data_IF_891546762412
#
_entry.id   IF_891546762412
#
_cell.length_a   1.000
_cell.length_b   1.000
_cell.length_c   1.000
_cell.angle_alpha   90.00
_cell.angle_beta   90.00
_cell.angle_gamma   90.00
#
_symmetry.space_group_name_H-M   'P 1'
#
loop_
_entity.id
_entity.type
_entity.pdbx_description
1 polymer ?
#
# COMPACT_ATOMS: atom_id res chain seq x y z
N UNK A 1 -4.72 18.54 6.39
CA UNK A 1 -4.66 17.55 7.55
C UNK A 1 -4.28 18.50 8.90
N UNK A 2 -2.85 18.95 9.34
CA UNK A 2 -2.78 18.76 10.72
C UNK A 2 -3.30 20.81 11.14
N UNK A 3 -3.49 21.11 10.53
CA UNK A 3 -4.17 22.41 10.29
C UNK A 3 -5.96 22.34 10.80
N UNK A 4 -6.21 21.75 10.22
CA UNK A 4 -7.64 21.21 10.47
C UNK A 4 -8.05 20.27 11.54
N UNK A 5 -7.35 19.69 12.22
CA UNK A 5 -6.93 19.38 13.35
C UNK A 5 -6.96 19.79 14.54
N UNK A 6 -5.94 20.83 14.12
CA UNK A 6 -5.88 21.33 15.13
C UNK A 6 -6.99 22.90 15.51
N UNK A 7 -7.82 23.06 14.15
CA UNK A 7 -9.21 23.74 14.27
C UNK A 7 -10.63 22.79 14.79
N UNK A 8 -10.17 21.74 14.88
CA UNK A 8 -11.53 21.15 15.06
C UNK A 8 -12.33 20.49 13.68
N UNK A 9 -11.62 21.36 12.49
CA UNK A 9 -12.53 21.19 11.54
C UNK A 9 -12.23 19.66 10.48
N UNK A 10 -11.46 18.84 11.10
CA UNK A 10 -10.81 17.49 10.26
C UNK A 10 -12.25 16.86 10.26
N UNK A 11 -12.62 16.44 8.62
CA UNK A 11 -13.39 15.23 8.36
C UNK A 11 -12.36 14.18 7.63
N UNK A 12 -12.98 13.18 8.77
CA UNK A 12 -11.85 11.33 8.17
C UNK A 12 -13.25 11.37 7.05
N UNK A 13 -14.08 11.39 6.69
CA UNK A 13 -14.93 11.05 5.53
C UNK A 13 -14.64 11.70 4.11
N UNK A 14 -14.14 13.29 4.23
CA UNK A 14 -14.01 14.32 3.79
C UNK A 14 -12.44 14.05 3.45
N UNK A 15 -11.70 13.35 3.87
CA UNK A 15 -10.15 12.98 3.65
C UNK A 15 -10.36 11.74 2.73
N UNK A 16 -10.92 10.59 3.08
CA UNK A 16 -11.00 9.51 2.53
C UNK A 16 -12.38 9.59 0.81
N UNK A 17 -12.70 10.73 1.07
CA UNK A 17 -13.56 11.06 -0.08
C UNK A 17 -12.52 11.44 -1.35
N UNK A 18 -11.35 12.75 -1.22
CA UNK A 18 -10.72 13.26 -1.88
C UNK A 18 -9.80 12.27 -2.07
N UNK A 19 -9.11 11.27 -1.47
CA UNK A 19 -8.39 10.25 -1.95
C UNK A 19 -9.09 9.34 -3.06
N UNK A 20 -9.79 8.78 -2.80
CA UNK A 20 -10.73 7.65 -3.75
C UNK A 20 -11.12 8.80 -5.09
N UNK A 21 -11.55 9.50 -4.58
CA UNK A 21 -11.59 10.39 -6.10
C UNK A 21 -10.45 10.44 -6.77
N UNK A 22 -8.74 10.73 -5.96
CA UNK A 22 -8.10 10.84 -6.66
C UNK A 22 -7.10 9.87 -7.64
N UNK A 23 -7.72 8.50 -6.81
CA UNK A 23 -6.95 7.17 -7.11
C UNK A 23 -7.79 6.07 -8.03
N UNK A 24 -9.10 5.84 -7.74
CA UNK A 24 -10.17 5.23 -8.02
C UNK A 24 -10.12 5.32 -9.86
N UNK A 25 -10.05 6.64 -10.28
CA UNK A 25 -10.28 6.85 -11.94
C UNK A 25 -9.28 6.14 -12.61
N UNK A 26 -8.11 6.67 -12.29
CA UNK A 26 -6.40 6.23 -12.70
C UNK A 26 -6.59 4.82 -12.48
N UNK A 27 -6.53 3.99 -11.47
CA UNK A 27 -6.38 2.70 -11.04
C UNK A 27 -7.58 1.95 -12.12
N UNK A 28 -8.90 2.08 -12.07
CA UNK A 28 -9.64 1.52 -12.89
C UNK A 28 -9.36 1.64 -14.45
N UNK A 29 -8.66 2.51 -14.73
CA UNK A 29 -8.64 2.56 -16.03
C UNK A 29 -7.50 2.16 -16.48
N UNK A 30 -6.50 1.72 -15.89
CA UNK A 30 -5.14 1.10 -15.83
C UNK A 30 -5.42 -0.69 -16.13
N UNK A 31 -6.63 -1.15 -15.09
CA UNK A 31 -7.12 -1.94 -14.07
C UNK A 31 -8.09 -2.55 -15.88
N UNK A 32 -8.78 -1.66 -16.64
CA UNK A 32 -9.80 -1.71 -17.52
C UNK A 32 -8.46 -2.08 -18.90
N UNK A 33 -7.49 -1.29 -19.24
CA UNK A 33 -6.84 -1.51 -20.14
C UNK A 33 -5.44 -3.06 -19.92
N UNK A 34 -5.63 -3.46 -18.58
CA UNK A 34 -4.72 -4.41 -18.57
C UNK A 34 -5.74 -5.74 -18.74
N UNK A 35 -6.69 -5.76 -18.17
CA UNK A 35 -7.65 -6.56 -19.28
C UNK A 35 -8.16 -6.64 -20.23
N UNK A 36 -8.34 -5.56 -20.94
CA UNK A 36 -8.67 -5.60 -22.59
C UNK A 36 -6.88 -6.04 -22.96
N UNK A 37 -6.21 -5.78 -22.95
CA UNK A 37 -4.67 -6.32 -23.55
C UNK A 37 -4.78 -7.79 -22.80
N UNK A 38 -4.89 -7.88 -21.92
CA UNK A 38 -4.45 -9.65 -21.21
C UNK A 38 -5.28 -10.28 -22.16
N UNK A 39 -6.64 -9.88 -22.43
CA UNK A 39 -7.68 -11.05 -23.09
C UNK A 39 -7.21 -11.56 -24.46
N UNK A 40 -6.62 -10.63 -25.03
CA UNK A 40 -5.69 -11.13 -26.14
C UNK A 40 -3.72 -11.39 -26.33
N UNK A 41 -3.56 -11.35 -25.37
CA UNK A 41 -2.00 -11.51 -25.57
C UNK A 41 -1.61 -12.60 -24.40
N UNK A 42 -2.47 -12.96 -23.25
CA UNK A 42 -1.98 -13.58 -21.97
C UNK A 42 -2.95 -15.18 -22.41
N UNK A 43 -2.25 -16.20 -22.10
CA UNK A 43 -2.62 -17.47 -22.01
C UNK A 43 -3.42 -17.81 -21.09
N UNK A 44 -4.46 -18.72 -20.94
CA UNK A 44 -5.26 -19.16 -19.63
C UNK A 44 -4.83 -19.03 -17.91
N UNK A 45 -3.18 -19.50 -17.86
CA UNK A 45 -2.28 -19.48 -16.65
C UNK A 45 -2.20 -17.68 -16.30
N UNK A 46 -1.98 -17.32 -17.03
CA UNK A 46 -1.56 -15.75 -16.89
C UNK A 46 -2.60 -15.06 -16.70
N UNK A 47 -3.45 -15.14 -17.58
CA UNK A 47 -5.15 -14.40 -17.21
C UNK A 47 -5.99 -14.57 -15.97
N UNK A 48 -5.38 -15.73 -15.35
CA UNK A 48 -6.26 -16.39 -13.59
C UNK A 48 -4.64 -15.58 -12.90
N UNK A 49 -3.40 -15.27 -13.05
CA UNK A 49 -2.78 -14.30 -12.43
C UNK A 49 -3.30 -13.02 -12.39
N UNK A 50 -3.96 -12.35 -13.52
CA UNK A 50 -3.75 -11.02 -14.12
C UNK A 50 -5.37 -10.76 -12.88
N UNK A 51 -6.21 -11.72 -13.28
CA UNK A 51 -7.50 -11.67 -12.38
C UNK A 51 -7.00 -11.65 -10.71
N UNK A 52 -6.12 -12.71 -10.31
CA UNK A 52 -6.42 -12.30 -9.10
C UNK A 52 -5.00 -11.35 -8.75
N UNK A 53 -4.45 -10.79 -9.06
CA UNK A 53 -3.90 -9.38 -8.92
C UNK A 53 -4.69 -8.00 -9.30
N UNK A 54 -5.79 -8.44 -10.26
CA UNK A 54 -7.17 -6.89 -10.44
C UNK A 54 -7.85 -6.81 -9.03
N UNK A 55 -7.59 -8.14 -8.45
CA UNK A 55 -9.11 -8.59 -7.32
C UNK A 55 -7.97 -7.76 -5.90
N UNK A 56 -6.92 -8.18 -6.24
CA UNK A 56 -5.95 -7.87 -4.86
C UNK A 56 -5.67 -6.34 -4.97
N UNK A 57 -5.63 -5.97 -6.03
CA UNK A 57 -5.28 -4.29 -6.48
C UNK A 57 -6.46 -3.61 -6.05
N UNK A 58 -7.44 -3.91 -6.55
CA UNK A 58 -8.82 -3.10 -5.91
C UNK A 58 -9.25 -3.05 -4.19
N UNK A 59 -8.99 -4.05 -3.90
CA UNK A 59 -8.62 -3.89 -2.00
C UNK A 59 -7.41 -3.25 -1.83
N UNK A 60 -6.82 -2.53 -2.36
CA UNK A 60 -5.80 -2.35 -1.74
C UNK A 60 -4.46 -3.20 -1.29
N UNK A 61 -4.75 -4.38 -1.66
CA UNK A 61 -3.86 -5.36 -0.82
C UNK A 61 -2.59 -6.12 -2.02
N UNK A 62 -2.76 -5.55 -3.15
CA UNK A 62 -1.70 -6.01 -4.19
C UNK A 62 -0.48 -6.39 -3.60
N UNK A 63 0.62 -5.29 -2.80
CA UNK A 63 1.46 -6.21 -2.00
C UNK A 63 1.54 -7.18 -1.05
N UNK A 64 0.45 -7.35 -0.21
CA UNK A 64 0.73 -9.02 0.24
C UNK A 64 0.11 -10.25 -0.81
N UNK A 65 -0.36 -9.68 -1.78
CA UNK A 65 -0.48 -10.43 -2.97
C UNK A 65 0.67 -10.95 -3.40
N UNK A 66 1.52 -9.95 -4.58
CA UNK A 66 2.78 -9.86 -4.98
C UNK A 66 4.05 -10.82 -3.60
N UNK A 67 3.92 -10.48 -2.56
CA UNK A 67 4.54 -10.70 -1.33
C UNK A 67 4.56 -12.24 -1.45
N UNK A 68 3.12 -12.98 -1.07
CA UNK A 68 3.08 -14.38 -1.19
C UNK A 68 3.39 -15.20 -2.50
N UNK A 69 3.06 -14.66 -3.91
CA UNK A 69 3.49 -15.22 -5.02
C UNK A 69 4.99 -15.02 -5.56
N UNK A 70 5.74 -14.19 -4.15
CA UNK A 70 7.21 -14.52 -4.55
C UNK A 70 7.63 -15.70 -3.76
N UNK A 71 8.47 -16.44 -5.26
CA UNK A 71 9.30 -17.60 -4.93
C UNK A 71 9.00 -18.49 -5.85
N UNK A 72 9.20 -19.98 -5.50
CA UNK A 72 9.49 -20.92 -6.58
C UNK A 72 8.94 -21.04 -8.01
N UNK A 73 7.79 -20.72 -7.99
CA UNK A 73 6.43 -20.48 -8.76
C UNK A 73 6.87 -19.05 -9.46
N UNK A 74 7.54 -18.41 -9.69
CA UNK A 74 7.84 -16.77 -9.91
C UNK A 74 7.98 -17.18 -11.60
N UNK A 75 6.32 -16.46 -12.26
CA UNK A 75 6.71 -16.21 -13.64
C UNK A 75 7.30 -14.60 -13.52
N UNK A 76 8.13 -14.50 -14.55
CA UNK A 76 8.74 -13.25 -14.94
C UNK A 76 8.28 -12.13 -14.57
N UNK A 77 8.91 -11.34 -13.72
CA UNK A 77 8.28 -10.00 -13.29
C UNK A 77 7.74 -9.11 -14.53
N UNK A 78 8.47 -8.88 -15.55
CA UNK A 78 7.80 -8.57 -17.04
C UNK A 78 6.31 -9.19 -17.29
N UNK A 79 5.99 -10.38 -17.33
CA UNK A 79 4.61 -10.86 -17.41
C UNK A 79 3.77 -10.97 -16.74
N UNK A 80 4.00 -9.78 -15.53
CA UNK A 80 3.09 -9.35 -14.78
C UNK A 80 2.75 -7.70 -14.22
N UNK A 81 1.74 -6.94 -15.50
CA UNK A 81 0.98 -6.19 -15.89
C UNK A 81 1.08 -4.89 -14.84
N UNK A 82 0.20 -5.31 -13.32
CA UNK A 82 -0.35 -4.53 -11.76
C UNK A 82 0.84 -4.96 -11.03
N UNK A 83 2.28 -5.45 -11.47
CA UNK A 83 3.10 -5.45 -10.30
C UNK A 83 3.57 -3.82 -9.49
N UNK A 84 3.53 -3.16 -10.45
CA UNK A 84 3.86 -1.82 -9.36
C UNK A 84 3.00 -1.24 -8.64
N UNK A 85 1.97 -2.03 -8.77
CA UNK A 85 0.71 -1.25 -8.02
C UNK A 85 0.76 -1.61 -6.60
N UNK A 86 2.18 -2.93 -6.37
CA UNK A 86 2.18 -3.19 -4.62
C UNK A 86 2.47 -1.82 -3.96
N UNK A 87 3.23 -0.92 -3.88
CA UNK A 87 3.47 0.09 -3.46
C UNK A 87 2.02 1.16 -2.96
N UNK A 88 1.43 1.29 -4.28
CA UNK A 88 -0.29 2.00 -3.99
C UNK A 88 -1.14 1.36 -2.69
N UNK A 89 -0.54 -0.15 -2.80
CA UNK A 89 -1.16 -1.03 -1.72
C UNK A 89 -0.49 -0.75 -0.55
N UNK A 90 0.70 -0.29 -0.16
CA UNK A 90 1.32 -0.18 1.14
C UNK A 90 0.63 1.56 1.13
N UNK A 91 0.92 2.62 0.26
CA UNK A 91 0.32 3.79 0.70
C UNK A 91 -0.59 3.73 1.38
N UNK A 92 -1.90 3.18 1.00
CA UNK A 92 -2.90 3.29 1.04
C UNK A 92 -3.64 2.27 2.19
N UNK A 93 -2.61 1.16 2.97
CA UNK A 93 -3.47 0.72 3.94
C UNK A 93 -2.18 1.72 4.98
N UNK A 94 -1.02 2.32 4.60
CA UNK A 94 -0.56 3.39 5.62
C UNK A 94 -1.68 4.79 5.61
N UNK A 95 -2.35 5.32 4.84
CA UNK A 95 -3.34 6.38 5.05
C UNK A 95 -4.60 6.10 5.43
N UNK A 96 -4.93 4.26 5.72
CA UNK A 96 -5.89 4.06 6.58
C UNK A 96 -5.84 4.23 7.98
N UNK A 97 -4.56 3.89 8.22
CA UNK A 97 -4.66 3.81 9.69
C UNK A 97 -3.71 5.15 9.91
N UNK A 98 -3.17 5.89 9.60
CA UNK A 98 -2.14 7.44 9.45
C UNK A 98 -3.20 8.40 10.51
N UNK A 99 -4.12 8.77 9.60
CA UNK A 99 -5.03 9.46 10.15
C UNK A 99 -5.96 9.55 11.68
N UNK A 100 -6.16 7.93 11.66
CA UNK A 100 -6.59 7.57 13.08
C UNK A 100 -6.18 7.45 13.79
N UNK A 101 -4.67 7.11 13.84
CA UNK A 101 -3.44 7.14 14.96
C UNK A 101 -3.31 8.73 15.20
N UNK A 102 -3.04 9.11 14.53
CA UNK A 102 -2.69 10.60 14.89
C UNK A 102 -3.41 11.36 15.64
N UNK A 103 -5.26 10.92 15.18
CA UNK A 103 -5.96 11.68 15.74
C UNK A 103 -6.27 11.01 17.38
N UNK A 104 -6.05 9.80 17.54
CA UNK A 104 -6.01 9.15 18.87
C UNK A 104 -4.40 9.79 19.91
N UNK A 105 -3.62 10.14 19.00
CA UNK A 105 -2.45 10.31 19.87
C UNK A 105 -2.49 11.38 19.73
N UNK A 106 -3.02 12.68 19.42
CA UNK A 106 -2.76 14.03 19.77
C UNK A 106 -3.94 14.20 20.94
N UNK A 107 -4.73 13.27 21.46
CA UNK A 107 -5.90 13.55 22.71
C UNK A 107 -4.76 13.31 23.55
N UNK A 108 -3.57 12.25 23.45
CA UNK A 108 -2.81 12.27 24.84
C UNK A 108 -1.66 13.42 25.27
N UNK A 109 -1.77 13.89 23.88
CA UNK A 109 -0.09 15.19 24.52
C UNK A 109 0.19 15.12 22.69
N UNK A 110 0.75 16.28 22.27
CA UNK A 110 0.99 16.54 20.96
C UNK A 110 2.86 15.96 20.94
N UNK A 111 3.54 15.65 22.19
CA UNK A 111 5.09 15.70 22.87
C UNK A 111 4.81 13.80 22.38
N UNK A 112 4.08 13.45 22.82
CA UNK A 112 3.67 12.27 22.94
C UNK A 112 3.48 11.38 21.24
N UNK A 113 2.60 12.19 20.82
CA UNK A 113 2.96 11.47 19.28
C UNK A 113 3.59 11.53 18.83
N UNK A 114 4.53 12.51 18.48
CA UNK A 114 5.75 12.83 18.31
C UNK A 114 7.20 11.61 18.54
N UNK A 115 6.73 11.56 19.65
CA UNK A 115 7.78 10.28 20.66
C UNK A 115 7.06 9.12 19.57
N UNK A 116 6.05 8.97 20.02
CA UNK A 116 5.51 7.64 19.06
C UNK A 116 5.87 7.19 17.72
N UNK A 117 5.78 8.52 16.79
CA UNK A 117 5.81 8.76 15.51
C UNK A 117 7.51 7.92 15.49
N UNK A 118 8.52 9.02 15.92
CA UNK A 118 10.05 8.97 15.81
C UNK A 118 10.37 7.45 16.61
N UNK A 119 9.73 6.83 17.14
CA UNK A 119 9.74 5.28 17.81
C UNK A 119 9.48 4.32 16.56
N UNK A 120 8.11 4.79 15.90
CA UNK A 120 7.96 3.81 14.85
C UNK A 120 8.08 3.82 13.37
N UNK A 121 9.29 5.20 13.03
CA UNK A 121 9.59 5.16 12.19
C UNK A 121 11.28 4.83 12.58
N UNK A 122 12.13 5.16 13.69
CA UNK A 122 13.18 4.04 13.61
C UNK A 122 12.66 2.42 13.74
N UNK A 123 11.66 1.47 14.41
CA UNK A 123 11.56 0.28 14.68
C UNK A 123 11.12 -0.23 12.64
N UNK A 124 10.73 1.00 11.93
CA UNK A 124 10.43 0.05 10.76
C UNK A 124 11.77 0.35 9.90
N UNK A 125 12.78 1.19 10.03
CA UNK A 125 13.91 1.37 9.47
C UNK A 125 14.80 0.11 9.90
N UNK A 126 14.85 -0.17 11.21
CA UNK A 126 15.72 -0.67 11.79
C UNK A 126 14.94 -2.69 11.61
N UNK A 127 13.82 -2.69 10.87
CA UNK A 127 13.06 -3.82 11.03
C UNK A 127 13.54 -4.21 9.73
N UNK A 128 13.16 -3.03 8.70
CA UNK A 128 13.63 -3.22 7.22
C UNK A 128 15.09 -3.78 6.96
N UNK A 129 16.66 -3.02 7.51
CA UNK A 129 17.65 -3.18 7.57
C UNK A 129 18.12 -4.79 8.28
N UNK A 130 17.07 -5.33 9.14
CA UNK A 130 17.44 -6.86 10.02
C UNK A 130 16.64 -7.49 8.67
N UNK A 131 15.68 -7.13 7.66
CA UNK A 131 15.40 -8.33 7.28
C UNK A 131 15.35 -8.27 5.59
N UNK A 132 16.69 -7.32 5.56
CA UNK A 132 16.22 -7.16 3.85
C UNK A 132 17.57 -8.47 3.36
N UNK A 133 18.52 -9.06 4.18
CA UNK A 133 19.13 -10.35 4.01
C UNK A 133 17.96 -11.71 4.55
N UNK A 134 17.74 -11.67 5.57
CA UNK A 134 17.06 -12.86 5.90
C UNK A 134 15.86 -13.19 4.99
N UNK A 135 14.61 -11.87 4.65
CA UNK A 135 13.50 -12.50 3.59
C UNK A 135 13.29 -10.84 2.90
N UNK A 136 14.22 -10.81 1.86
CA UNK A 136 14.31 -9.22 1.15
C UNK A 136 12.84 -9.33 0.37
N UNK A 137 11.67 -10.37 0.27
CA UNK A 137 10.49 -9.95 -0.19
C UNK A 137 9.48 -9.21 1.04
N UNK A 138 10.06 -9.43 1.78
CA UNK A 138 9.06 -9.20 3.10
C UNK A 138 9.68 -7.50 3.29
N UNK A 139 10.50 -7.35 3.27
CA UNK A 139 11.75 -6.26 3.64
C UNK A 139 11.07 -5.06 2.49
N UNK A 140 10.62 -6.04 1.14
CA UNK A 140 10.27 -4.96 0.22
C UNK A 140 8.93 -4.90 0.03
N UNK A 141 8.08 -5.89 -0.20
CA UNK A 141 6.66 -5.85 -0.13
C UNK A 141 5.75 -4.69 1.03
N UNK A 142 6.44 -5.15 2.32
CA UNK A 142 5.31 -5.09 3.56
C UNK A 142 5.20 -3.66 3.87
N UNK A 143 4.55 -3.49 4.46
CA UNK A 143 4.36 -2.00 5.24
C UNK A 143 4.97 -1.71 6.65
N UNK A 144 5.12 -2.47 7.02
CA UNK A 144 6.23 -2.64 8.60
C UNK A 144 7.23 -2.02 8.08
N UNK A 145 7.79 -2.31 7.15
CA UNK A 145 9.07 -2.30 6.83
C UNK A 145 9.54 -0.86 5.84
N UNK A 146 8.14 -0.53 5.29
CA UNK A 146 8.50 0.69 4.40
C UNK A 146 8.02 1.78 5.40
N UNK A 147 7.18 1.78 6.10
CA UNK A 147 6.67 2.90 6.89
C UNK A 147 7.69 3.99 7.46
N UNK A 148 8.51 3.86 7.04
CA UNK A 148 10.02 4.89 7.14
C UNK A 148 10.14 5.54 5.95
N UNK A 149 9.09 5.64 4.56
CA UNK A 149 9.57 6.22 3.62
C UNK A 149 8.36 6.82 3.46
N UNK A 150 7.26 6.94 4.52
CA UNK A 150 6.09 7.37 4.20
C UNK A 150 5.56 8.42 5.04
#
# INVERSE_FOLDING_TARGET
MLKELAENQFSFLGFYERRVKRILPALYFVITACIFSGWFLLDPFELKELSQSIFATSIFSSNVYFYLKHGYFDVSSELKPLLHTWSLGVEEQFYLIFPISLFLLLKLGRGFAVAIYVILFLFSLLLASSLVEENSAFAFYMLPTRAWEL
#
